data_IF_507320397853
#
_entry.id   IF_507320397853
#
_cell.length_a   1.000
_cell.length_b   1.000
_cell.length_c   1.000
_cell.angle_alpha   90.00
_cell.angle_beta   90.00
_cell.angle_gamma   90.00
#
_symmetry.space_group_name_H-M   'P 1'
#
loop_
_entity.id
_entity.type
_entity.pdbx_description
1 polymer ?
#
# COMPACT_ATOMS: atom_id res chain seq x y z
N UNK A 1 1.11 11.59 6.74
CA UNK A 1 1.25 10.31 6.74
C UNK A 1 -0.31 10.48 5.22
N UNK A 2 0.23 9.66 3.85
CA UNK A 2 -0.54 9.19 3.47
C UNK A 2 -1.02 7.85 3.46
N UNK A 3 -2.41 7.62 2.98
CA UNK A 3 -3.14 5.60 3.27
C UNK A 3 -3.97 5.82 1.42
N UNK A 4 -3.50 4.45 1.39
CA UNK A 4 -4.73 4.39 0.38
C UNK A 4 -5.31 3.17 0.26
N UNK A 5 -6.00 2.83 0.07
CA UNK A 5 -7.00 1.33 -0.37
C UNK A 5 -7.19 1.37 -1.32
N UNK A 6 -6.57 0.61 -2.35
CA UNK A 6 -6.90 -0.37 -3.81
C UNK A 6 -7.82 -1.84 -3.35
N UNK A 7 -9.17 -1.62 -3.96
CA UNK A 7 -9.55 -3.04 -4.30
C UNK A 7 -9.23 -3.89 -5.55
N UNK A 8 -8.86 -5.83 -4.79
CA UNK A 8 -8.23 -6.00 -5.94
C UNK A 8 -9.04 -7.53 -6.01
N UNK A 9 -9.79 -7.95 -6.88
CA UNK A 9 -10.29 -8.80 -7.25
C UNK A 9 -9.79 -10.28 -7.83
N UNK A 10 -8.25 -10.45 -8.09
CA UNK A 10 -7.45 -11.17 -8.85
C UNK A 10 -7.33 -10.70 -10.33
N UNK A 11 -7.91 -9.87 -10.77
CA UNK A 11 -7.61 -8.83 -12.32
C UNK A 11 -5.96 -8.59 -12.58
N UNK A 12 -5.75 -7.79 -13.56
CA UNK A 12 -4.77 -7.26 -13.65
C UNK A 12 -5.00 -5.43 -13.96
N UNK A 13 -6.26 -4.89 -12.88
CA UNK A 13 -6.19 -3.63 -12.34
C UNK A 13 -6.91 -4.08 -10.93
N UNK A 14 -6.10 -2.38 -10.33
CA UNK A 14 -6.12 -2.55 -8.98
C UNK A 14 -7.44 -0.93 -8.97
N UNK A 15 -8.21 -1.16 -8.34
CA UNK A 15 -8.86 0.27 -7.83
C UNK A 15 -8.95 0.74 -6.85
N UNK A 16 -9.08 2.35 -7.15
CA UNK A 16 -9.11 3.06 -5.95
C UNK A 16 -10.31 3.07 -4.87
N UNK A 17 -10.27 2.42 -3.63
CA UNK A 17 -11.80 3.04 -3.22
C UNK A 17 -11.55 4.10 -2.40
N UNK A 18 -10.57 3.99 -1.39
CA UNK A 18 -10.38 5.22 -0.51
C UNK A 18 -9.02 5.77 -0.65
N UNK A 19 -8.83 7.15 0.14
CA UNK A 19 -7.35 7.51 -0.21
C UNK A 19 -7.32 8.85 0.83
N UNK A 20 -6.22 9.27 1.78
CA UNK A 20 -5.85 10.02 2.28
C UNK A 20 -4.49 10.83 2.87
N UNK A 21 -4.17 11.81 2.47
CA UNK A 21 -5.13 13.12 1.43
C UNK A 21 -4.68 12.55 0.16
N UNK A 22 -5.16 13.16 -0.47
CA UNK A 22 -5.79 12.89 -1.90
C UNK A 22 -4.47 13.09 -2.80
N UNK A 23 -3.84 12.20 -3.57
CA UNK A 23 -2.79 12.30 -4.78
C UNK A 23 -3.02 10.78 -5.51
N UNK A 24 -3.40 9.81 -5.32
CA UNK A 24 -3.89 8.62 -5.39
C UNK A 24 -4.74 8.46 -7.29
N UNK A 25 -3.88 7.33 -7.75
CA UNK A 25 -4.27 7.06 -9.26
C UNK A 25 -5.78 6.34 -9.00
N UNK A 26 -6.91 6.49 -9.84
CA UNK A 26 -8.19 5.65 -9.45
C UNK A 26 -8.02 4.39 -10.08
N UNK A 27 -7.09 3.96 -11.12
CA UNK A 27 -7.26 2.37 -11.17
C UNK A 27 -5.71 2.65 -11.78
N UNK A 28 -4.93 1.46 -11.21
CA UNK A 28 -3.47 1.16 -11.60
C UNK A 28 -3.71 -0.04 -12.22
N UNK A 29 -3.19 -0.17 -13.73
CA UNK A 29 -2.65 -1.91 -14.70
C UNK A 29 -1.49 -2.08 -14.58
N UNK A 30 -1.37 -3.35 -15.60
CA UNK A 30 -0.23 -4.14 -15.97
C UNK A 30 0.58 -3.26 -16.82
N UNK A 31 0.32 -1.72 -16.97
CA UNK A 31 1.53 -0.67 -18.34
C UNK A 31 1.60 -0.26 -17.31
N UNK A 32 1.57 0.37 -15.76
CA UNK A 32 1.81 1.42 -14.86
C UNK A 32 3.37 0.69 -13.86
N UNK A 33 3.87 1.93 -13.79
CA UNK A 33 5.26 1.62 -12.72
C UNK A 33 4.52 0.89 -11.65
N UNK A 34 3.12 1.36 -10.97
CA UNK A 34 2.92 1.06 -9.68
C UNK A 34 2.38 -0.26 -9.60
N UNK A 35 1.66 -0.98 -10.46
CA UNK A 35 1.55 -2.50 -10.59
C UNK A 35 2.02 -3.08 -10.00
N UNK A 36 3.81 -3.37 -10.37
CA UNK A 36 4.70 -4.40 -10.06
C UNK A 36 4.37 -4.63 -8.68
N UNK A 37 4.53 -3.38 -7.74
CA UNK A 37 4.58 -3.40 -6.71
C UNK A 37 3.49 -3.76 -5.63
N UNK A 38 2.54 -3.51 -6.37
CA UNK A 38 0.89 -3.53 -5.83
C UNK A 38 0.35 -5.38 -5.95
N UNK A 39 0.96 -5.75 -7.23
CA UNK A 39 0.94 -7.51 -7.33
C UNK A 39 2.22 -7.83 -6.46
N UNK A 40 2.84 -7.69 -6.34
CA UNK A 40 3.91 -8.05 -5.15
C UNK A 40 3.27 -8.31 -3.71
N UNK A 41 2.75 -7.20 -3.33
CA UNK A 41 2.31 -6.96 -1.82
C UNK A 41 0.85 -8.22 -2.40
N UNK A 42 0.39 -8.12 -3.28
CA UNK A 42 -1.14 -9.23 -3.23
C UNK A 42 -0.76 -10.65 -3.68
N UNK A 43 0.34 -10.92 -4.28
CA UNK A 43 1.10 -12.02 -4.44
C UNK A 43 1.51 -12.52 -3.18
N UNK A 44 2.66 -12.06 -2.37
CA UNK A 44 3.29 -12.44 -1.76
C UNK A 44 3.57 -12.18 -0.37
N UNK A 45 2.31 -10.73 -0.15
CA UNK A 45 2.07 -10.46 1.31
C UNK A 45 2.75 -9.45 1.67
N UNK A 46 3.06 -8.92 3.26
CA UNK A 46 3.46 -7.44 3.35
C UNK A 46 4.73 -6.91 2.76
N UNK A 47 4.59 -5.59 2.33
CA UNK A 47 5.92 -5.03 1.55
C UNK A 47 5.88 -3.94 2.48
N UNK A 48 7.60 -3.95 3.02
CA UNK A 48 7.96 -2.32 3.44
C UNK A 48 8.99 -1.90 2.34
N UNK A 49 8.82 -0.86 1.58
CA UNK A 49 9.40 -0.74 0.52
C UNK A 49 10.99 -0.43 0.41
N UNK A 50 11.39 -1.04 -0.55
CA UNK A 50 13.02 -1.57 -0.52
C UNK A 50 13.29 0.20 -1.03
N UNK A 51 14.88 0.45 -0.96
CA UNK A 51 15.74 1.48 -1.64
C UNK A 51 15.57 0.76 -3.13
N UNK A 52 14.87 2.02 -4.24
CA UNK A 52 14.43 1.99 -5.54
C UNK A 52 13.35 1.08 -6.06
N UNK A 53 12.49 0.95 -5.00
CA UNK A 53 11.00 0.21 -5.86
C UNK A 53 10.25 1.53 -5.89
N UNK A 54 9.16 1.57 -7.11
CA UNK A 54 8.40 2.71 -7.07
C UNK A 54 7.10 2.46 -6.32
N UNK A 55 6.41 3.80 -5.69
CA UNK A 55 5.90 4.16 -4.68
C UNK A 55 4.31 3.84 -5.06
N UNK A 56 3.42 3.25 -4.49
CA UNK A 56 2.40 3.00 -4.95
C UNK A 56 1.23 4.01 -4.95
N UNK A 57 2.02 5.02 -4.34
CA UNK A 57 1.42 6.49 -4.31
C UNK A 57 1.95 7.39 -4.96
N UNK A 58 2.98 7.20 -6.06
CA UNK A 58 3.71 7.83 -7.22
C UNK A 58 3.95 7.23 -8.93
N UNK A 59 2.85 8.09 -9.58
CA UNK A 59 2.81 7.32 -11.26
C UNK A 59 4.25 7.37 -12.18
N UNK A 60 4.87 8.67 -12.18
CA UNK A 60 5.92 9.25 -12.68
C UNK A 60 7.17 9.34 -12.51
N UNK A 61 7.45 9.15 -10.90
CA UNK A 61 8.59 8.21 -10.29
C UNK A 61 9.03 7.44 -9.88
N UNK A 62 10.43 7.08 -9.66
CA UNK A 62 10.93 6.02 -8.30
C UNK A 62 10.35 6.92 -7.28
N UNK A 63 10.57 5.85 -6.10
CA UNK A 63 9.78 6.51 -4.65
C UNK A 63 11.35 7.55 -4.35
N UNK A 64 10.11 8.78 -3.91
CA UNK A 64 11.36 9.74 -3.58
C UNK A 64 11.87 9.07 -2.84
N UNK A 65 13.10 9.34 -2.42
CA UNK A 65 14.62 9.21 -1.57
C UNK A 65 13.87 9.22 0.36
N UNK A 66 12.69 9.99 0.18
CA UNK A 66 12.36 10.17 1.42
C UNK A 66 11.57 9.88 1.65
N UNK A 67 10.31 9.08 0.81
CA UNK A 67 9.05 8.69 1.17
C UNK A 67 9.35 6.74 1.76
N UNK A 68 8.73 6.43 2.76
CA UNK A 68 8.65 5.18 3.30
C UNK A 68 7.63 4.69 2.80
N UNK A 69 7.30 3.75 2.03
CA UNK A 69 5.75 2.82 2.45
C UNK A 69 5.79 1.64 2.93
N UNK A 70 4.64 1.57 3.30
CA UNK A 70 4.55 0.24 3.78
C UNK A 70 2.97 -0.26 3.03
N UNK A 71 2.77 -1.77 2.84
CA UNK A 71 1.58 -2.48 1.82
C UNK A 71 1.77 -3.26 2.32
N UNK A 72 0.18 -3.36 3.01
CA UNK A 72 -0.44 -5.03 3.72
C UNK A 72 -1.43 -5.32 2.74
N UNK A 73 -1.40 -6.65 2.74
CA UNK A 73 -3.13 -7.63 2.34
C UNK A 73 -3.84 -7.04 2.93
N UNK A 74 -5.14 -6.67 2.19
CA UNK A 74 -6.59 -6.74 3.57
C UNK A 74 -7.41 -7.99 2.92
N UNK A 75 -7.70 -8.76 3.77
CA UNK A 75 -7.96 -10.52 3.34
C UNK A 75 -8.94 -10.67 4.22
N UNK A 76 -10.54 -11.02 3.76
CA UNK A 76 -11.68 -11.48 3.78
C UNK A 76 -11.97 -13.03 3.69
N UNK A 77 -12.19 -13.92 4.87
CA UNK A 77 -11.98 -15.07 4.51
C UNK A 77 -10.99 -15.61 3.98
N UNK A 78 -9.54 -15.82 3.81
CA UNK A 78 -8.27 -16.00 3.64
C UNK A 78 -8.36 -15.18 1.90
N UNK A 79 -9.43 -14.82 1.53
CA UNK A 79 -8.88 -13.76 0.25
C UNK A 79 -8.51 -13.02 -0.15
N UNK A 80 -7.67 -12.50 -0.78
CA UNK A 80 -7.10 -10.92 -0.79
C UNK A 80 -8.40 -10.31 -1.41
N UNK A 81 -8.77 -9.08 -0.93
CA UNK A 81 -9.66 -8.50 -1.35
C UNK A 81 -8.94 -6.73 -2.06
N UNK A 82 -7.44 -6.59 -1.26
CA UNK A 82 -6.85 -5.04 -2.47
C UNK A 82 -6.04 -5.63 -1.30
N UNK A 83 -5.31 -3.92 -1.20
CA UNK A 83 -4.06 -3.40 -0.76
C UNK A 83 -4.11 -2.23 -0.22
N UNK A 84 -4.21 -2.37 1.12
CA UNK A 84 -3.80 -0.86 2.38
C UNK A 84 -2.36 -0.72 1.86
N UNK A 85 -1.84 0.74 1.96
CA UNK A 85 -1.06 1.02 1.80
C UNK A 85 -0.91 2.50 2.24
N UNK A 86 0.12 2.78 3.27
CA UNK A 86 0.48 4.25 4.34
C UNK A 86 2.04 4.40 3.65
N UNK A 87 2.43 6.16 3.35
CA UNK A 87 3.18 6.44 3.67
C UNK A 87 3.75 7.45 4.82
N UNK A 88 5.48 7.86 4.79
CA UNK A 88 5.65 8.63 5.87
C UNK A 88 6.63 9.18 5.47
N UNK A 89 6.80 10.78 5.67
CA UNK A 89 8.11 11.72 5.51
C UNK A 89 8.60 10.94 5.92
N UNK A 90 10.27 10.99 5.77
CA UNK A 90 11.63 10.40 6.88
C UNK A 90 11.82 12.44 6.95
N UNK A 91 12.37 12.58 8.10
CA UNK A 91 13.40 13.52 8.16
C UNK A 91 14.76 13.06 7.51
N UNK A 92 15.35 14.02 6.72
CA UNK A 92 16.82 13.69 5.85
C UNK A 92 17.82 12.59 7.13
N UNK A 93 17.57 13.07 8.57
CA UNK A 93 18.40 12.32 9.42
C UNK A 93 17.95 11.34 9.89
N UNK A 94 17.10 10.71 9.66
CA UNK A 94 16.86 9.24 9.93
C UNK A 94 17.93 8.23 9.66
N UNK A 95 18.41 7.84 10.88
CA UNK A 95 19.82 6.28 10.34
C UNK A 95 19.06 5.21 9.99
N UNK A 96 17.61 4.69 10.20
CA UNK A 96 16.63 3.66 9.71
C UNK A 96 16.35 3.76 8.56
N UNK A 97 15.85 3.47 7.05
CA UNK A 97 15.02 3.20 5.82
C UNK A 97 13.74 2.75 6.57
N UNK A 98 13.75 2.54 7.61
CA UNK A 98 12.55 1.22 7.89
C UNK A 98 11.40 2.08 8.82
N UNK A 99 10.01 1.76 8.96
CA UNK A 99 9.02 2.05 9.63
C UNK A 99 9.01 1.79 10.77
N UNK A 100 8.66 2.43 11.90
CA UNK A 100 8.88 1.74 13.34
C UNK A 100 7.80 0.58 13.26
N UNK A 101 8.19 -0.13 14.24
CA UNK A 101 7.10 -1.63 14.51
C UNK A 101 6.36 -1.12 15.25
N UNK A 102 5.47 -0.03 15.77
CA UNK A 102 4.39 0.63 15.73
C UNK A 102 3.35 1.16 14.98
N UNK A 103 4.19 1.59 13.90
CA UNK A 103 3.52 2.28 12.65
C UNK A 103 3.17 0.98 11.49
N UNK A 104 3.93 -0.39 11.61
CA UNK A 104 3.66 -1.14 10.78
C UNK A 104 2.75 -2.15 11.98
N UNK A 105 2.73 -2.19 12.77
CA UNK A 105 1.39 -2.93 13.49
C UNK A 105 0.18 -2.20 13.10
N UNK A 106 -0.11 -0.67 13.54
CA UNK A 106 -1.15 0.21 13.27
C UNK A 106 -1.57 -0.05 11.81
N UNK A 107 -0.89 -0.11 11.11
CA UNK A 107 -1.30 -0.72 9.66
C UNK A 107 -2.17 -1.82 9.33
N UNK A 108 -1.38 -2.96 10.13
CA UNK A 108 -1.70 -4.25 10.20
C UNK A 108 -3.41 -4.16 11.07
N UNK A 109 -3.57 -3.63 11.93
CA UNK A 109 -4.80 -2.95 12.90
C UNK A 109 -6.17 -2.62 11.83
N UNK A 110 -5.53 -1.74 11.13
CA UNK A 110 -6.61 -1.09 9.66
C UNK A 110 -6.45 -2.23 8.63
N UNK A 111 -5.59 -2.91 8.57
CA UNK A 111 -6.40 -3.84 7.54
C UNK A 111 -7.18 -4.34 7.99
N UNK A 112 -7.18 -5.14 9.25
CA UNK A 112 -7.84 -6.15 9.67
C UNK A 112 -8.99 -5.07 9.89
N UNK A 113 -9.26 -3.89 10.24
CA UNK A 113 -10.79 -3.65 11.11
C UNK A 113 -11.38 -3.68 9.14
N UNK A 114 -10.52 -3.32 8.40
CA UNK A 114 -10.88 -2.83 7.29
C UNK A 114 -11.87 -4.14 6.80
N UNK A 115 -10.86 -5.13 6.71
CA UNK A 115 -11.44 -6.76 6.48
C UNK A 115 -12.82 -6.75 6.99
N UNK A 116 -12.50 -6.58 8.53
CA UNK A 116 -14.08 -7.13 9.46
C UNK A 116 -15.16 -6.14 8.88
N UNK A 117 -15.23 -4.62 8.57
CA UNK A 117 -16.08 -4.22 8.26
C UNK A 117 -16.58 -4.47 7.14
N UNK A 118 -15.68 -4.94 5.66
CA UNK A 118 -15.95 -5.00 4.40
C UNK A 118 -17.10 -6.55 4.41
N UNK A 119 -16.29 -7.59 5.07
CA UNK A 119 -16.90 -9.16 5.25
C UNK A 119 -17.86 -9.26 6.32
N UNK A 120 -18.02 -8.07 7.17
CA UNK A 120 -19.66 -8.40 7.85
C UNK A 120 -20.85 -7.46 7.19
N UNK A 121 -20.80 -7.15 5.47
CA UNK A 121 -21.73 -7.04 4.91
C UNK A 121 -21.81 -8.01 3.53
#
# INVERSE_FOLDING_TARGET
>A
MRGIYYEWDGSSVFTLVSQWPASAVSAINGGMPAYAVLELVAKDGQVLVRKNTVSPFNWTSPSTPDERVAAVQVKVNNKVIGILAMDGKMSKSAQDPGFAARDVRELLLYADVLAAAIGAN
#
